data_IF_894946183671
#
_entry.id   IF_894946183671
#
_cell.length_a   1.000
_cell.length_b   1.000
_cell.length_c   1.000
_cell.angle_alpha   90.00
_cell.angle_beta   90.00
_cell.angle_gamma   90.00
#
_symmetry.space_group_name_H-M   'P 1'
#
loop_
_entity.id
_entity.type
_entity.pdbx_description
1 polymer ?
#
# COMPACT_ATOMS: atom_id res chain seq x y z
N UNK A 1 29.81 -35.04 44.27
CA UNK A 1 29.34 -36.07 42.91
C UNK A 1 29.61 -35.64 41.31
N UNK A 2 30.77 -35.22 41.21
CA UNK A 2 31.42 -35.77 40.16
C UNK A 2 30.25 -36.36 39.02
N UNK A 3 30.90 -36.71 37.65
CA UNK A 3 32.07 -35.78 36.97
C UNK A 3 31.88 -36.03 35.31
N UNK A 4 32.68 -35.32 34.49
CA UNK A 4 32.34 -35.16 33.10
C UNK A 4 33.36 -36.39 33.06
N UNK A 5 34.00 -37.09 32.28
CA UNK A 5 34.40 -36.80 30.78
C UNK A 5 34.17 -37.55 29.43
N UNK A 6 34.14 -37.61 28.08
CA UNK A 6 35.11 -37.75 27.79
C UNK A 6 34.77 -37.30 25.55
N UNK A 7 36.14 -36.72 25.00
CA UNK A 7 35.61 -37.39 23.17
C UNK A 7 36.18 -38.17 23.21
N UNK A 8 36.25 -38.91 21.88
CA UNK A 8 37.30 -39.17 20.92
C UNK A 8 36.38 -39.02 19.22
N UNK A 9 37.00 -38.52 18.07
CA UNK A 9 38.36 -38.30 18.03
C UNK A 9 38.19 -39.52 16.34
N UNK A 10 38.89 -38.62 15.35
CA UNK A 10 39.25 -38.80 13.89
C UNK A 10 38.61 -39.93 13.05
N UNK A 11 38.46 -39.78 11.50
CA UNK A 11 39.41 -39.67 10.49
C UNK A 11 38.74 -38.96 9.32
N UNK A 12 39.50 -38.41 8.56
CA UNK A 12 39.12 -38.15 7.54
C UNK A 12 38.89 -39.00 6.01
N UNK A 13 38.39 -38.73 5.09
CA UNK A 13 39.04 -39.66 3.93
C UNK A 13 38.70 -38.26 2.18
N UNK A 14 39.30 -37.82 1.68
CA UNK A 14 39.00 -36.83 0.11
C UNK A 14 38.74 -38.13 -0.89
N UNK A 15 38.44 -37.33 -1.61
CA UNK A 15 38.47 -37.56 -3.21
C UNK A 15 37.67 -37.00 -3.85
N UNK A 16 37.46 -36.31 -5.30
CA UNK A 16 36.57 -35.55 -5.61
C UNK A 16 35.87 -35.39 -7.39
N UNK A 17 35.25 -35.05 -7.92
CA UNK A 17 34.51 -34.64 -9.30
C UNK A 17 34.59 -35.49 -10.19
N UNK A 18 33.65 -35.06 -10.94
CA UNK A 18 34.38 -34.63 -12.24
C UNK A 18 32.96 -33.44 -12.81
N UNK A 19 34.03 -32.53 -13.10
CA UNK A 19 33.26 -31.39 -14.05
C UNK A 19 32.94 -32.05 -15.59
N UNK A 20 31.90 -31.14 -15.72
CA UNK A 20 31.40 -31.35 -17.28
C UNK A 20 31.66 -30.25 -18.03
N UNK A 21 32.75 -30.23 -19.13
CA UNK A 21 33.40 -29.01 -19.48
C UNK A 21 33.25 -29.42 -21.03
N UNK A 22 32.00 -27.75 -21.64
CA UNK A 22 31.91 -27.56 -22.78
C UNK A 22 31.55 -28.02 -23.89
N UNK A 23 30.44 -27.96 -24.82
CA UNK A 23 30.90 -27.12 -26.32
C UNK A 23 30.65 -25.99 -26.43
N UNK A 24 31.30 -25.17 -27.34
CA UNK A 24 31.30 -24.31 -27.98
C UNK A 24 30.70 -24.43 -28.99
N UNK A 25 29.50 -23.97 -29.76
CA UNK A 25 29.85 -23.82 -31.47
C UNK A 25 29.17 -22.37 -31.84
N UNK A 26 30.40 -21.91 -32.22
CA UNK A 26 30.81 -20.71 -33.22
C UNK A 26 29.57 -20.56 -34.14
N UNK A 27 28.83 -19.00 -34.43
CA UNK A 27 28.30 -18.84 -35.43
C UNK A 27 28.82 -16.88 -36.05
N UNK A 28 29.50 -16.86 -36.84
CA UNK A 28 30.13 -15.40 -37.35
C UNK A 28 29.03 -15.34 -38.53
N UNK A 29 28.43 -13.86 -38.19
CA UNK A 29 28.44 -12.35 -39.04
C UNK A 29 27.67 -13.04 -40.37
N UNK A 30 27.06 -11.97 -40.87
CA UNK A 30 27.19 -10.91 -41.22
C UNK A 30 26.99 -9.45 -41.04
N UNK A 31 27.72 -8.13 -41.05
CA UNK A 31 27.57 -6.65 -40.59
C UNK A 31 26.84 -6.63 -42.40
N UNK A 32 25.87 -5.47 -42.67
CA UNK A 32 25.33 -4.88 -43.52
C UNK A 32 25.09 -3.06 -43.29
N UNK A 33 25.63 -2.83 -44.13
CA UNK A 33 26.13 -1.39 -43.79
C UNK A 33 24.68 -0.62 -44.23
N UNK A 34 24.74 0.63 -43.78
CA UNK A 34 23.15 1.32 -44.09
C UNK A 34 23.52 3.04 -42.83
N UNK A 35 24.68 3.87 -43.54
CA UNK A 35 24.49 5.02 -43.05
C UNK A 35 23.67 6.11 -43.65
N UNK A 36 22.99 6.79 -42.59
CA UNK A 36 22.31 7.59 -43.24
C UNK A 36 22.57 8.95 -41.77
N UNK A 37 23.61 10.20 -42.68
CA UNK A 37 23.60 11.07 -42.07
C UNK A 37 22.19 12.16 -41.68
N UNK A 38 22.05 12.59 -40.66
CA UNK A 38 21.31 13.98 -40.60
C UNK A 38 22.24 14.64 -39.69
N UNK A 39 22.00 15.92 -40.13
CA UNK A 39 22.84 17.36 -39.74
C UNK A 39 22.70 17.39 -38.41
N UNK A 40 23.63 18.50 -37.51
CA UNK A 40 23.37 18.92 -35.95
C UNK A 40 22.54 20.23 -36.43
N UNK A 41 21.30 20.52 -35.80
CA UNK A 41 20.95 21.99 -35.63
C UNK A 41 21.34 22.71 -34.46
N UNK A 42 22.20 23.28 -33.98
CA UNK A 42 22.71 24.34 -33.35
C UNK A 42 21.42 24.64 -32.26
N UNK A 43 21.96 24.46 -31.18
CA UNK A 43 21.05 25.41 -29.74
C UNK A 43 22.30 25.79 -29.44
N UNK A 44 22.12 27.49 -29.41
CA UNK A 44 22.76 28.43 -28.80
C UNK A 44 22.82 28.35 -27.48
N UNK A 45 24.22 28.29 -26.53
CA UNK A 45 24.33 28.30 -25.07
C UNK A 45 24.63 30.17 -25.03
N UNK A 46 23.70 30.86 -24.26
CA UNK A 46 24.32 31.82 -23.52
C UNK A 46 24.66 31.70 -22.25
N UNK A 47 25.08 32.66 -21.18
CA UNK A 47 25.29 32.09 -19.81
C UNK A 47 24.70 33.14 -19.11
N UNK A 48 24.14 32.51 -17.70
CA UNK A 48 24.23 33.37 -16.55
C UNK A 48 22.37 33.23 -16.37
N UNK A 49 22.00 32.70 -14.95
CA UNK A 49 21.42 32.73 -13.52
C UNK A 49 20.61 32.47 -12.81
N UNK A 50 21.28 32.11 -11.68
CA UNK A 50 20.18 31.76 -10.55
C UNK A 50 19.24 30.66 -10.21
N UNK A 51 19.90 30.06 -9.46
CA UNK A 51 18.76 28.94 -9.32
C UNK A 51 17.28 28.88 -8.93
N UNK A 52 16.57 27.78 -9.83
CA UNK A 52 14.86 27.57 -8.67
C UNK A 52 14.92 25.85 -8.73
N UNK A 53 15.00 24.97 -7.82
CA UNK A 53 14.01 23.97 -7.44
C UNK A 53 13.05 23.73 -8.29
N UNK A 54 12.92 23.14 -9.12
CA UNK A 54 11.29 22.71 -9.99
C UNK A 54 10.60 22.28 -9.21
N UNK A 55 9.49 23.24 -8.70
CA UNK A 55 8.45 22.75 -7.67
C UNK A 55 7.43 21.60 -8.72
N UNK A 56 7.39 20.14 -8.19
CA UNK A 56 6.23 19.65 -8.86
C UNK A 56 4.75 19.64 -8.72
N UNK A 57 3.81 20.42 -9.71
CA UNK A 57 2.79 20.88 -9.45
C UNK A 57 1.96 19.56 -10.67
N UNK A 58 0.86 18.92 -9.99
CA UNK A 58 -0.57 18.51 -11.16
C UNK A 58 -0.75 19.40 -11.64
N UNK A 59 -0.59 19.93 -13.27
CA UNK A 59 -1.39 20.56 -13.75
C UNK A 59 -0.43 20.72 -15.13
N UNK A 60 -1.59 19.88 -15.84
CA UNK A 60 -1.37 20.02 -17.66
C UNK A 60 -2.43 21.14 -18.15
N UNK A 61 -1.26 21.53 -19.19
CA UNK A 61 -1.73 22.45 -20.19
C UNK A 61 -2.08 22.27 -21.39
N UNK A 62 -3.01 21.67 -22.31
CA UNK A 62 -3.61 21.89 -23.34
C UNK A 62 -5.09 22.32 -23.87
N UNK A 63 -5.20 22.75 -24.43
CA UNK A 63 -6.78 23.54 -24.55
C UNK A 63 -7.26 22.21 -25.50
N UNK A 64 -8.55 22.38 -24.87
CA UNK A 64 -9.47 20.89 -26.02
C UNK A 64 -10.61 21.96 -26.30
N UNK A 65 -11.19 21.55 -27.42
CA UNK A 65 -11.76 22.40 -28.27
C UNK A 65 -13.76 22.09 -27.72
N UNK A 66 -14.53 22.73 -26.94
CA UNK A 66 -16.16 22.68 -27.01
C UNK A 66 -16.68 22.08 -27.99
N UNK A 67 -17.93 21.18 -27.93
CA UNK A 67 -18.98 20.98 -28.78
C UNK A 67 -19.79 20.47 -27.54
N UNK A 68 -20.44 21.29 -27.20
CA UNK A 68 -21.83 20.89 -26.42
C UNK A 68 -23.01 20.79 -27.10
N UNK A 69 -23.92 19.58 -27.17
CA UNK A 69 -25.35 19.56 -26.88
C UNK A 69 -25.96 19.50 -25.86
N UNK A 70 -26.74 20.09 -25.21
CA UNK A 70 -27.87 19.78 -24.15
C UNK A 70 -28.21 18.28 -23.32
N UNK A 71 -28.35 18.92 -21.92
CA UNK A 71 -29.47 19.68 -21.21
C UNK A 71 -28.92 20.31 -20.54
N UNK A 72 -29.12 20.89 -19.75
CA UNK A 72 -29.00 22.34 -18.71
C UNK A 72 -29.76 21.48 -17.30
N UNK A 73 -28.70 21.28 -16.43
CA UNK A 73 -29.15 21.98 -14.91
C UNK A 73 -27.65 22.08 -14.18
N UNK A 74 -26.85 23.67 -14.77
CA UNK A 74 -26.13 23.69 -14.14
C UNK A 74 -26.06 23.97 -12.40
N UNK A 75 -26.00 22.87 -12.04
CA UNK A 75 -26.11 22.98 -10.43
C UNK A 75 -24.13 22.77 -10.79
N UNK A 76 -23.57 23.93 -9.73
CA UNK A 76 -22.50 24.02 -9.66
C UNK A 76 -21.77 24.13 -8.31
N UNK A 77 -22.26 22.47 -8.45
CA UNK A 77 -21.98 21.54 -6.87
C UNK A 77 -20.52 21.23 -7.01
N UNK A 78 -20.22 21.31 -5.89
CA UNK A 78 -18.83 20.78 -5.58
C UNK A 78 -18.99 19.08 -5.68
N UNK A 79 -17.72 18.82 -7.15
CA UNK A 79 -17.80 17.36 -7.44
C UNK A 79 -17.34 16.53 -6.37
N UNK A 80 -17.91 15.78 -5.80
CA UNK A 80 -17.63 14.72 -4.76
C UNK A 80 -17.51 13.23 -5.66
N UNK A 81 -16.67 12.47 -5.91
CA UNK A 81 -16.95 11.28 -6.47
C UNK A 81 -17.32 9.99 -5.61
N UNK A 82 -18.41 9.29 -6.29
CA UNK A 82 -19.45 8.88 -5.71
C UNK A 82 -19.47 7.22 -6.03
N UNK A 83 -19.81 6.34 -5.45
CA UNK A 83 -19.78 4.93 -5.67
C UNK A 83 -20.90 4.74 -6.59
N UNK A 84 -20.98 3.97 -7.89
CA UNK A 84 -21.86 3.53 -8.84
C UNK A 84 -23.15 2.67 -9.03
N UNK A 85 -22.25 1.69 -7.74
CA UNK A 85 -23.49 0.25 -7.45
C UNK A 85 -24.51 0.64 -6.61
N UNK A 86 -25.14 -0.46 -6.89
CA UNK A 86 -26.72 -0.53 -5.73
C UNK A 86 -25.65 -1.07 -4.35
N UNK A 87 -26.19 -0.19 -3.40
CA UNK A 87 -25.59 -0.30 -1.78
C UNK A 87 -26.20 -1.86 -1.52
N UNK A 88 -25.77 -3.31 -1.13
CA UNK A 88 -26.29 -4.18 -0.35
C UNK A 88 -25.78 -4.15 0.76
N UNK A 89 -26.71 -4.31 2.12
CA UNK A 89 -26.17 -4.12 3.37
C UNK A 89 -26.57 -5.67 3.80
N UNK A 90 -25.99 -5.88 5.07
CA UNK A 90 -26.37 -7.35 5.77
C UNK A 90 -26.89 -8.25 5.22
N UNK A 91 -25.61 -8.51 4.18
CA UNK A 91 -26.06 -10.03 3.12
C UNK A 91 -25.60 -11.10 4.14
N UNK A 92 -24.99 -11.10 5.40
CA UNK A 92 -24.94 -12.60 6.06
C UNK A 92 -25.99 -12.76 6.85
N UNK A 93 -26.48 -13.95 6.67
CA UNK A 93 -27.47 -14.74 7.85
C UNK A 93 -27.77 -14.39 9.36
N UNK A 94 -28.53 -13.93 9.51
CA UNK A 94 -28.72 -13.45 11.31
C UNK A 94 -27.83 -14.35 11.91
N UNK A 95 -28.51 -15.55 11.94
CA UNK A 95 -27.70 -16.41 12.91
C UNK A 95 -26.02 -17.06 12.65
N UNK A 96 -25.57 -16.64 11.85
CA UNK A 96 -23.95 -16.74 11.71
C UNK A 96 -23.23 -15.59 12.71
N UNK A 97 -23.95 -14.72 13.18
CA UNK A 97 -23.41 -13.62 14.49
C UNK A 97 -23.28 -14.75 15.41
N UNK A 98 -23.70 -15.66 16.10
CA UNK A 98 -23.78 -16.30 17.01
C UNK A 98 -22.08 -17.06 16.60
N UNK A 99 -21.78 -17.44 15.38
CA UNK A 99 -20.44 -17.84 15.16
C UNK A 99 -19.59 -17.25 15.58
N UNK A 100 -19.38 -16.52 15.19
CA UNK A 100 -18.23 -15.12 15.33
C UNK A 100 -18.32 -14.66 16.79
N UNK A 101 -19.60 -14.76 17.50
CA UNK A 101 -19.48 -14.80 19.02
C UNK A 101 -18.94 -15.92 19.68
N UNK A 102 -19.36 -16.89 19.25
CA UNK A 102 -18.33 -18.13 19.92
C UNK A 102 -17.21 -18.07 19.42
N UNK A 103 -16.25 -17.28 18.88
CA UNK A 103 -15.16 -17.51 18.17
C UNK A 103 -14.18 -16.27 19.01
N UNK A 104 -14.94 -15.70 20.07
CA UNK A 104 -14.75 -14.66 21.14
C UNK A 104 -13.35 -14.88 21.50
N UNK A 105 -13.22 -16.00 22.46
CA UNK A 105 -11.72 -16.83 23.14
C UNK A 105 -10.58 -17.00 21.99
N UNK A 106 -11.38 -17.53 21.09
CA UNK A 106 -10.51 -17.99 19.76
C UNK A 106 -9.66 -17.06 19.58
N UNK A 107 -10.50 -15.82 19.04
CA UNK A 107 -10.20 -14.90 18.73
C UNK A 107 -9.42 -13.97 19.45
N UNK A 108 -9.01 -14.31 20.89
CA UNK A 108 -8.14 -13.94 22.04
C UNK A 108 -6.89 -14.81 21.85
N UNK A 109 -6.93 -15.73 21.93
CA UNK A 109 -6.13 -16.53 21.83
C UNK A 109 -4.96 -16.90 20.62
N UNK A 110 -5.83 -16.67 19.81
CA UNK A 110 -4.71 -16.38 17.95
C UNK A 110 -4.85 -15.34 17.22
N UNK A 111 -5.75 -14.64 17.16
CA UNK A 111 -5.33 -12.93 16.77
C UNK A 111 -4.68 -12.04 17.58
N UNK A 112 -5.19 -12.01 18.65
CA UNK A 112 -4.54 -10.79 19.19
C UNK A 112 -3.49 -10.86 19.52
N UNK A 113 -2.66 -12.13 19.93
CA UNK A 113 -1.10 -12.19 19.58
C UNK A 113 -0.44 -11.26 18.33
N UNK A 114 -0.84 -11.04 17.59
CA UNK A 114 -0.51 -10.61 15.69
C UNK A 114 -0.30 -9.28 16.49
N UNK A 115 -0.54 -8.32 17.53
CA UNK A 115 -0.93 -7.11 17.79
C UNK A 115 0.52 -6.47 19.15
N UNK A 116 1.37 -5.79 18.56
CA UNK A 116 2.28 -5.17 19.39
C UNK A 116 1.71 -4.55 20.47
N UNK A 117 2.53 -4.84 21.59
CA UNK A 117 2.39 -3.67 22.77
C UNK A 117 3.07 -2.53 22.69
N UNK A 118 2.14 -1.46 22.62
CA UNK A 118 2.71 -0.01 22.78
C UNK A 118 3.71 -0.12 22.93
N UNK A 119 4.47 -0.44 23.61
CA UNK A 119 6.21 -0.61 24.82
C UNK A 119 6.98 -1.32 23.79
N UNK A 120 6.44 -1.97 22.76
CA UNK A 120 7.16 -2.60 21.85
C UNK A 120 7.07 -2.08 20.20
N UNK A 121 5.91 -0.82 20.00
CA UNK A 121 5.90 -0.26 19.01
C UNK A 121 7.12 0.72 18.32
N UNK A 122 7.14 0.17 17.18
CA UNK A 122 8.04 1.70 17.02
C UNK A 122 7.01 2.56 16.84
N UNK A 123 7.60 4.02 16.89
CA UNK A 123 6.95 5.37 16.75
C UNK A 123 7.65 6.29 15.71
N UNK A 124 6.59 7.22 14.78
CA UNK A 124 6.75 7.91 14.25
C UNK A 124 8.58 8.80 14.33
N UNK A 125 8.38 9.18 15.43
CA UNK A 125 9.56 9.85 15.96
C UNK A 125 10.68 9.17 15.63
N UNK A 126 11.14 7.73 16.23
CA UNK A 126 12.44 6.87 15.82
C UNK A 126 13.22 7.20 14.35
N UNK A 127 12.06 7.78 13.52
CA UNK A 127 12.96 8.21 11.98
C UNK A 127 12.49 9.31 11.51
N UNK A 128 12.21 9.94 11.90
CA UNK A 128 12.16 11.68 11.99
C UNK A 128 13.23 12.35 12.55
N UNK A 129 13.77 13.63 12.15
CA UNK A 129 14.71 14.71 13.00
C UNK A 129 14.06 14.74 14.21
N UNK A 130 14.71 14.83 15.37
CA UNK A 130 14.52 14.97 16.65
C UNK A 130 13.81 16.75 17.11
N UNK A 131 12.83 17.10 17.03
CA UNK A 131 12.70 18.71 17.48
C UNK A 131 13.25 19.24 18.36
N UNK A 132 13.55 18.59 19.34
CA UNK A 132 14.25 18.90 20.84
C UNK A 132 16.16 18.86 20.49
N UNK A 133 15.86 18.24 19.64
CA UNK A 133 17.58 18.52 19.52
C UNK A 133 17.96 19.69 18.82
N UNK A 134 19.42 19.64 19.28
CA UNK A 134 20.15 21.16 18.76
C UNK A 134 20.77 20.98 17.09
N UNK A 135 20.54 19.28 16.74
CA UNK A 135 21.03 19.29 15.31
C UNK A 135 19.90 18.98 14.86
N UNK A 136 18.37 19.32 15.02
CA UNK A 136 17.34 19.40 14.24
C UNK A 136 17.66 19.98 13.07
N UNK A 137 17.56 20.87 12.68
CA UNK A 137 17.81 21.73 11.32
C UNK A 137 18.83 20.73 10.45
N UNK A 138 20.10 20.49 10.94
CA UNK A 138 20.81 19.92 10.20
C UNK A 138 20.29 18.53 9.95
N UNK A 139 19.64 17.82 10.71
CA UNK A 139 19.03 16.59 10.45
C UNK A 139 17.80 16.71 9.15
N UNK A 140 16.85 17.80 9.60
CA UNK A 140 16.36 18.28 8.43
C UNK A 140 16.99 18.34 6.83
N UNK A 141 17.84 19.34 6.81
CA UNK A 141 18.75 19.37 5.91
C UNK A 141 18.95 18.60 4.93
N UNK A 142 19.70 16.91 5.95
CA UNK A 142 20.26 15.93 5.30
C UNK A 142 19.09 15.18 4.93
N UNK A 143 17.88 14.99 5.22
CA UNK A 143 17.06 14.43 4.76
C UNK A 143 16.22 15.19 3.76
N UNK A 144 16.60 16.37 3.19
CA UNK A 144 15.94 17.44 2.38
C UNK A 144 17.21 16.93 1.14
N UNK A 145 18.54 16.99 1.32
CA UNK A 145 19.54 16.53 0.54
C UNK A 145 18.90 15.33 0.00
N UNK A 146 18.85 13.96 0.62
CA UNK A 146 18.27 12.30 0.04
C UNK A 146 17.07 12.85 -0.42
N UNK A 147 16.14 13.42 -0.13
CA UNK A 147 15.07 13.63 -0.73
C UNK A 147 15.46 14.63 -1.90
N UNK A 148 16.28 14.85 -2.70
CA UNK A 148 16.46 15.78 -3.77
C UNK A 148 17.19 15.19 -4.93
N UNK A 149 17.43 13.43 -4.56
CA UNK A 149 17.56 12.66 -5.47
C UNK A 149 16.27 11.50 -5.94
N UNK A 150 15.45 11.82 -4.81
CA UNK A 150 14.21 10.87 -5.20
C UNK A 150 13.56 11.22 -6.46
N UNK A 151 12.76 10.26 -7.36
CA UNK A 151 12.28 10.73 -8.74
C UNK A 151 10.95 11.19 -8.36
N UNK A 152 10.41 12.52 -8.95
CA UNK A 152 8.91 12.35 -8.83
C UNK A 152 7.57 11.55 -8.96
N UNK A 153 8.06 10.25 -10.16
CA UNK A 153 7.57 8.99 -10.22
C UNK A 153 7.13 8.46 -8.74
N UNK A 154 8.66 8.20 -7.85
CA UNK A 154 8.72 7.89 -6.70
C UNK A 154 7.81 8.31 -6.04
N UNK A 155 7.91 9.87 -5.50
CA UNK A 155 7.23 10.55 -5.03
C UNK A 155 5.71 10.43 -5.06
N UNK A 156 5.11 10.45 -6.33
CA UNK A 156 3.62 10.46 -6.83
C UNK A 156 2.93 8.88 -6.50
N UNK A 157 4.13 7.80 -6.17
CA UNK A 157 3.67 6.91 -5.43
C UNK A 157 3.78 6.80 -3.72
N UNK A 158 4.36 7.32 -3.53
CA UNK A 158 4.90 7.77 -1.93
C UNK A 158 3.69 8.33 -1.62
N UNK A 159 3.36 9.57 -1.96
CA UNK A 159 1.86 10.40 -2.14
C UNK A 159 0.92 9.63 -1.95
N UNK A 160 0.71 8.68 -3.06
CA UNK A 160 -0.59 7.80 -3.04
C UNK A 160 -0.81 6.72 -2.02
N UNK A 161 0.36 6.46 -1.87
CA UNK A 161 0.41 5.49 -0.30
C UNK A 161 -0.11 6.09 1.12
N UNK A 162 0.74 7.23 1.12
CA UNK A 162 0.49 8.13 2.09
C UNK A 162 -1.14 9.04 2.34
N UNK A 163 -1.67 9.46 0.96
CA UNK A 163 -2.79 9.18 1.30
C UNK A 163 -3.93 8.18 1.64
N UNK A 164 -3.76 6.92 1.02
CA UNK A 164 -4.49 6.05 1.61
C UNK A 164 -4.57 5.85 3.16
N UNK A 165 -3.30 5.50 3.75
CA UNK A 165 -2.82 5.71 4.90
C UNK A 165 -3.50 6.84 5.93
N UNK A 166 -3.52 7.72 5.02
CA UNK A 166 -4.61 8.91 5.81
C UNK A 166 -5.95 8.47 6.15
N UNK A 167 -6.52 8.63 5.06
CA UNK A 167 -7.86 8.14 5.30
C UNK A 167 -8.34 6.84 5.91
N UNK A 168 -7.62 6.12 7.25
CA UNK A 168 -7.65 5.58 8.28
C UNK A 168 -9.11 5.49 8.94
N UNK A 169 -9.81 6.76 9.88
CA UNK A 169 -11.26 6.62 9.56
C UNK A 169 -12.20 6.22 8.89
N UNK A 170 -11.86 5.62 7.72
CA UNK A 170 -12.88 4.86 6.92
C UNK A 170 -12.67 3.53 7.30
N UNK A 171 -11.41 3.12 7.50
CA UNK A 171 -11.28 1.56 7.10
C UNK A 171 -11.74 1.11 8.94
N UNK A 172 -11.32 1.84 10.12
CA UNK A 172 -11.99 1.53 11.06
C UNK A 172 -13.54 1.51 10.89
N UNK A 173 -13.88 2.37 10.07
CA UNK A 173 -15.48 2.41 10.09
C UNK A 173 -15.64 1.14 9.23
N UNK A 174 -15.47 0.88 7.92
CA UNK A 174 -15.59 -0.20 7.65
C UNK A 174 -15.91 -1.48 8.41
N UNK A 175 -15.04 -1.78 9.09
CA UNK A 175 -14.36 -2.85 10.18
C UNK A 175 -15.78 -2.75 11.31
N UNK A 176 -16.18 -1.87 11.83
CA UNK A 176 -17.38 -1.25 12.93
C UNK A 176 -18.75 -1.61 11.83
N UNK A 177 -18.33 -1.88 10.36
CA UNK A 177 -20.09 -1.99 9.71
C UNK A 177 -19.65 -3.46 10.19
N UNK A 178 -19.23 -4.77 9.93
CA UNK A 178 -18.90 -5.99 10.26
C UNK A 178 -19.99 -6.57 11.49
N UNK A 179 -21.33 -7.35 10.66
CA UNK A 179 -22.24 -8.11 11.88
C UNK A 179 -21.03 -9.13 12.73
N UNK A 180 -21.64 -8.89 13.97
CA UNK A 180 -21.16 -9.70 14.88
C UNK A 180 -19.64 -9.92 15.07
N UNK A 181 -18.74 -8.62 14.45
CA UNK A 181 -17.30 -8.12 14.91
C UNK A 181 -17.15 -6.62 15.03
N UNK A 182 -18.16 -5.69 14.77
CA UNK A 182 -18.16 -4.29 15.16
C UNK A 182 -18.24 -3.77 16.86
N UNK A 183 -17.35 -2.70 17.04
CA UNK A 183 -17.61 -2.17 18.62
C UNK A 183 -18.76 -1.19 18.44
N UNK A 184 -19.61 -2.39 19.39
CA UNK A 184 -20.94 -1.43 19.81
C UNK A 184 -21.09 -0.33 20.78
N UNK A 185 -19.97 -0.04 21.20
CA UNK A 185 -19.75 1.12 22.36
C UNK A 185 -18.67 2.08 22.13
N UNK A 186 -17.45 1.89 21.32
CA UNK A 186 -16.37 2.51 20.99
C UNK A 186 -15.76 1.67 22.27
N UNK A 187 -15.69 1.30 23.13
CA UNK A 187 -14.86 0.29 23.99
C UNK A 187 -15.13 -1.13 24.63
N UNK A 188 -15.83 -1.61 23.39
CA UNK A 188 -16.39 -3.15 24.03
C UNK A 188 -15.43 -3.87 24.08
N UNK A 189 -15.18 -4.20 25.07
CA UNK A 189 -14.23 -5.56 25.90
C UNK A 189 -14.39 -6.97 24.61
N UNK A 190 -15.18 -7.46 23.70
CA UNK A 190 -14.74 -8.22 23.00
C UNK A 190 -13.44 -8.29 22.28
N UNK A 191 -13.31 -9.56 21.87
CA UNK A 191 -11.82 -9.34 20.98
C UNK A 191 -11.95 -8.96 19.84
N UNK A 192 -13.00 -8.97 19.28
CA UNK A 192 -12.81 -8.49 17.63
C UNK A 192 -12.42 -6.61 17.84
N UNK A 193 -13.29 -6.45 18.57
CA UNK A 193 -13.35 -4.88 19.02
C UNK A 193 -12.29 -4.17 19.98
N UNK A 194 -11.51 -5.28 20.35
CA UNK A 194 -9.70 -5.09 20.71
C UNK A 194 -9.43 -4.91 19.92
N UNK A 195 -9.44 -6.06 18.75
CA UNK A 195 -8.90 -5.81 17.29
C UNK A 195 -8.73 -4.58 16.39
N UNK A 196 -10.07 -4.27 16.15
CA UNK A 196 -10.41 -2.98 15.36
C UNK A 196 -9.70 -2.16 16.11
N UNK A 197 -9.61 -1.66 17.33
CA UNK A 197 -9.43 -0.67 18.26
C UNK A 197 -7.29 -0.37 17.88
N UNK A 198 -7.16 -1.64 18.25
CA UNK A 198 -5.21 -1.80 18.35
C UNK A 198 -4.85 -1.87 17.17
N UNK A 199 -5.71 -2.53 16.21
CA UNK A 199 -5.31 -2.38 14.37
C UNK A 199 -4.89 -1.03 13.93
N UNK A 200 -6.12 -0.14 14.57
CA UNK A 200 -6.55 1.17 13.80
C UNK A 200 -5.56 1.95 14.61
N UNK A 201 -4.84 2.08 16.11
CA UNK A 201 -3.85 2.56 16.70
C UNK A 201 -2.23 2.11 16.48
N UNK A 202 -2.48 0.86 15.46
CA UNK A 202 -1.14 0.41 14.67
C UNK A 202 -1.26 0.87 13.61
N UNK A 203 -2.17 1.26 12.90
CA UNK A 203 -2.01 2.35 11.30
C UNK A 203 -1.61 3.68 11.09
N UNK A 204 -2.69 3.89 12.94
CA UNK A 204 -2.17 5.61 12.31
C UNK A 204 -0.56 5.92 12.28
N UNK A 205 -0.04 5.47 12.70
CA UNK A 205 1.41 5.51 12.82
C UNK A 205 2.15 5.86 11.29
N UNK A 206 1.18 4.75 10.58
CA UNK A 206 2.09 5.26 8.83
C UNK A 206 1.63 6.39 8.30
N UNK A 207 0.36 6.43 8.68
CA UNK A 207 0.12 8.10 7.78
C UNK A 207 0.90 9.53 8.58
N UNK A 208 0.72 8.94 9.74
CA UNK A 208 2.02 10.00 10.72
C UNK A 208 3.04 10.27 10.26
N UNK A 209 3.74 9.12 10.17
CA UNK A 209 5.25 8.98 9.94
C UNK A 209 5.17 9.57 8.18
N UNK A 210 4.36 9.21 7.49
CA UNK A 210 4.65 9.52 5.83
C UNK A 210 4.53 10.75 5.66
N UNK A 211 3.67 11.56 6.23
CA UNK A 211 2.54 12.61 6.04
C UNK A 211 3.92 13.63 6.52
N UNK A 212 4.44 13.23 7.76
CA UNK A 212 5.74 13.67 8.36
C UNK A 212 7.14 14.14 7.40
N UNK A 213 7.21 12.82 7.28
CA UNK A 213 8.61 12.79 6.13
C UNK A 213 8.13 13.80 4.71
N UNK A 214 7.29 13.06 3.99
CA UNK A 214 6.69 14.13 3.14
C UNK A 214 6.50 15.69 3.55
N UNK A 215 6.01 16.08 4.37
CA UNK A 215 6.11 17.76 4.47
C UNK A 215 7.51 17.90 4.82
N UNK A 216 8.38 17.41 5.69
CA UNK A 216 10.08 17.87 5.86
C UNK A 216 11.20 17.58 4.44
N UNK A 217 10.41 16.89 3.21
CA UNK A 217 11.15 16.55 2.46
C UNK A 217 10.83 17.75 1.53
N UNK A 218 9.78 18.61 1.32
CA UNK A 218 9.52 20.09 0.73
C UNK A 218 9.44 19.70 -1.13
N UNK A 219 9.59 18.66 -1.33
CA UNK A 219 9.14 18.31 -2.74
C UNK A 219 8.05 17.83 -3.22
N UNK A 220 6.64 18.01 -2.87
CA UNK A 220 5.25 17.97 -2.45
C UNK A 220 4.52 18.88 -2.06
N UNK A 221 3.41 19.39 -2.96
CA UNK A 221 2.47 20.39 -2.49
C UNK A 221 1.87 19.84 -1.41
N UNK A 222 1.91 19.64 -0.23
CA UNK A 222 0.96 19.46 0.79
C UNK A 222 -0.07 19.98 0.90
N UNK A 223 -0.41 21.18 0.60
CA UNK A 223 -1.73 22.10 0.65
C UNK A 223 -2.91 20.93 -0.49
N UNK A 224 -2.38 20.56 -1.53
CA UNK A 224 -3.25 19.72 -2.77
C UNK A 224 -3.52 18.41 -1.73
N UNK A 225 -2.45 17.69 -1.10
CA UNK A 225 -2.19 16.33 -0.33
C UNK A 225 -3.69 16.38 0.84
N UNK A 226 -3.31 17.36 1.39
CA UNK A 226 -4.64 17.74 2.59
C UNK A 226 -5.53 17.82 2.11
N UNK A 227 -5.82 18.30 0.79
CA UNK A 227 -7.47 18.52 0.21
C UNK A 227 -7.96 17.37 -0.17
N UNK A 228 -6.48 16.45 -0.85
CA UNK A 228 -7.32 15.48 -1.51
C UNK A 228 -7.51 13.92 -0.45
N UNK A 229 -6.93 14.23 0.97
CA UNK A 229 -7.11 13.15 1.92
C UNK A 229 -8.87 13.70 2.55
N UNK A 230 -8.46 15.39 2.84
CA UNK A 230 -9.82 15.66 3.15
C UNK A 230 -10.83 15.42 2.41
N UNK A 231 -11.23 15.09 0.93
CA UNK A 231 -12.49 14.70 -0.63
C UNK A 231 -12.56 13.55 0.11
N UNK A 232 -10.58 12.50 0.40
CA UNK A 232 -11.32 10.81 0.07
C UNK A 232 -12.27 10.70 1.57
N UNK A 233 -11.34 11.04 2.77
CA UNK A 233 -12.58 10.84 3.64
C UNK A 233 -13.82 11.41 3.55
N UNK A 234 -14.21 12.44 3.18
CA UNK A 234 -15.51 12.93 2.70
C UNK A 234 -16.52 12.06 1.90
N UNK A 235 -15.76 11.04 1.18
CA UNK A 235 -16.01 10.46 -0.21
C UNK A 235 -16.74 9.07 0.51
N UNK A 236 -15.46 8.76 1.97
CA UNK A 236 -15.39 7.17 2.02
C UNK A 236 -14.88 6.47 1.17
N UNK A 237 -15.59 5.45 1.09
CA UNK A 237 -15.25 3.84 0.57
C UNK A 237 -16.30 3.26 0.71
N UNK A 238 -16.92 2.11 -0.60
CA UNK A 238 -17.84 0.91 -0.11
C UNK A 238 -17.00 -0.34 -1.35
N UNK A 239 -16.63 -1.30 0.13
CA UNK A 239 -16.10 -2.09 -0.58
C UNK A 239 -17.03 -3.41 -0.87
N UNK A 240 -17.95 -2.89 -0.80
CA UNK A 240 -19.00 -4.20 -1.51
C UNK A 240 -18.84 -5.32 -0.67
N UNK A 241 -18.24 -5.19 0.91
CA UNK A 241 -18.38 -6.28 2.01
C UNK A 241 -19.86 -6.44 2.65
N UNK A 242 -20.87 -5.44 2.23
CA UNK A 242 -22.19 -6.10 2.87
C UNK A 242 -22.82 -6.16 4.46
N UNK A 243 -21.71 -5.60 5.46
CA UNK A 243 -21.62 -5.86 6.58
C UNK A 243 -21.24 -7.05 6.87
N UNK A 244 -20.77 -8.22 6.34
CA UNK A 244 -20.21 -9.56 6.10
C UNK A 244 -18.99 -9.74 6.56
N UNK A 245 -18.97 -10.25 7.74
CA UNK A 245 -17.40 -10.54 8.44
C UNK A 245 -16.87 -11.51 7.19
N UNK A 246 -17.55 -12.05 6.89
CA UNK A 246 -16.25 -12.96 5.48
C UNK A 246 -15.95 -12.30 4.66
N UNK A 247 -17.00 -11.42 3.71
CA UNK A 247 -16.91 -10.60 2.97
C UNK A 247 -15.36 -9.50 3.41
N UNK A 248 -15.67 -9.33 4.67
CA UNK A 248 -14.93 -8.26 4.98
C UNK A 248 -13.42 -8.62 5.43
N UNK A 249 -13.28 -10.19 5.93
CA UNK A 249 -12.17 -10.54 6.39
C UNK A 249 -11.53 -10.75 5.38
N UNK A 250 -11.76 -11.38 4.32
CA UNK A 250 -11.10 -11.84 2.91
C UNK A 250 -10.52 -10.72 2.24
N UNK A 251 -11.60 -9.39 2.09
CA UNK A 251 -11.35 -7.90 1.67
C UNK A 251 -9.87 -7.59 2.34
N UNK A 252 -9.99 -7.68 3.46
CA UNK A 252 -8.66 -7.09 4.67
C UNK A 252 -7.60 -8.05 3.93
N UNK A 253 -7.57 -8.97 4.05
CA UNK A 253 -6.63 -10.38 3.75
C UNK A 253 -5.88 -9.55 2.47
N UNK A 254 -6.60 -9.66 1.33
CA UNK A 254 -5.82 -8.93 0.41
C UNK A 254 -5.08 -7.60 0.38
N UNK A 255 -5.91 -6.69 1.04
CA UNK A 255 -5.80 -5.43 1.15
C UNK A 255 -4.14 -5.15 1.94
N UNK A 256 -4.55 -5.84 3.08
CA UNK A 256 -2.95 -6.07 4.04
C UNK A 256 -1.66 -6.47 2.77
N UNK A 257 -1.81 -7.46 2.31
CA UNK A 257 -0.81 -8.27 1.25
C UNK A 257 -0.68 -7.42 0.77
N UNK A 258 -1.58 -5.98 -0.12
CA UNK A 258 -1.71 -5.05 -1.14
C UNK A 258 -0.68 -4.31 -0.71
N UNK A 259 -0.73 -3.69 0.37
CA UNK A 259 0.36 -2.54 1.06
C UNK A 259 1.47 -3.41 1.53
N UNK A 260 1.65 -4.56 2.34
CA UNK A 260 2.42 -5.26 2.53
C UNK A 260 3.30 -4.91 0.89
N UNK A 261 3.18 -5.64 0.03
CA UNK A 261 4.20 -5.30 -1.16
C UNK A 261 4.42 -4.04 -1.52
N UNK A 262 3.82 -3.07 -1.73
CA UNK A 262 3.72 -1.77 -1.91
C UNK A 262 4.76 -0.74 -1.20
N UNK A 263 4.72 -0.92 0.01
CA UNK A 263 5.74 -0.55 1.02
C UNK A 263 7.15 -1.24 1.05
N UNK A 264 7.23 -2.79 0.81
CA UNK A 264 8.05 -3.43 0.31
C UNK A 264 8.74 -3.30 -0.77
N UNK A 265 8.53 -2.66 -1.65
CA UNK A 265 9.07 -1.93 -2.91
C UNK A 265 9.35 -1.23 -2.73
N UNK A 266 8.73 -0.05 -2.16
CA UNK A 266 9.03 1.74 -1.99
C UNK A 266 10.27 1.45 -1.17
N UNK A 267 10.15 1.09 0.24
CA UNK A 267 11.28 1.15 0.93
C UNK A 267 12.45 0.20 -0.25
N UNK A 268 12.74 -0.59 -1.11
CA UNK A 268 13.43 -1.29 -2.06
C UNK A 268 13.63 0.25 -2.94
N UNK A 269 13.38 0.95 -3.62
CA UNK A 269 13.35 1.85 -4.52
C UNK A 269 13.73 2.97 -3.74
N UNK A 270 13.41 3.40 -2.68
CA UNK A 270 14.53 4.44 -1.70
C UNK A 270 15.64 4.22 -1.73
N UNK A 271 16.07 2.49 -1.23
CA UNK A 271 17.40 2.54 -1.11
C UNK A 271 18.32 2.45 -2.07
N UNK A 272 17.58 2.06 -3.54
CA UNK A 272 18.48 2.29 -4.72
C UNK A 272 18.50 3.49 -5.17
N UNK A 273 17.45 4.20 -4.52
CA UNK A 273 17.97 5.32 -4.93
C UNK A 273 18.77 6.42 -4.08
N UNK A 274 19.22 5.78 -2.65
CA UNK A 274 20.25 6.19 -1.39
C UNK A 274 19.55 6.56 -0.60
N UNK A 275 18.39 6.91 -0.36
CA UNK A 275 17.56 7.14 1.19
C UNK A 275 17.45 5.70 1.95
N UNK A 276 18.51 5.45 2.67
CA UNK A 276 18.45 4.52 3.58
C UNK A 276 17.48 4.89 4.73
N UNK A 277 17.24 6.10 5.19
CA UNK A 277 16.27 6.05 5.86
C UNK A 277 14.94 6.31 5.59
N UNK A 278 14.34 6.54 4.26
CA UNK A 278 12.64 6.45 3.86
C UNK A 278 13.16 4.81 3.72
N UNK A 279 13.91 3.48 2.86
CA UNK A 279 14.16 2.77 2.92
C UNK A 279 13.90 2.15 4.04
N UNK A 280 14.67 2.14 5.45
CA UNK A 280 13.76 1.97 6.68
C UNK A 280 12.11 2.63 7.06
N UNK A 281 11.90 3.57 6.93
CA UNK A 281 10.26 4.25 6.52
C UNK A 281 9.16 2.85 6.28
N UNK A 282 9.90 2.64 4.85
CA UNK A 282 8.77 2.14 4.42
C UNK A 282 8.86 0.51 4.24
N UNK A 283 10.09 -0.39 4.96
CA UNK A 283 10.21 -1.32 5.53
C UNK A 283 9.97 -1.67 6.98
N UNK A 284 9.48 -0.84 7.80
CA UNK A 284 8.93 -0.85 9.01
C UNK A 284 7.46 -0.61 9.18
N UNK A 285 6.86 -0.23 8.35
CA UNK A 285 5.52 -0.20 7.91
C UNK A 285 4.90 -1.37 7.12
N UNK A 286 6.03 -1.79 6.22
CA UNK A 286 5.36 -3.46 4.99
C UNK A 286 5.63 -4.08 6.34
N UNK A 287 6.55 -4.18 7.72
CA UNK A 287 6.69 -5.29 8.84
C UNK A 287 5.35 -5.44 9.83
N UNK A 288 4.54 -4.08 9.79
CA UNK A 288 3.65 -4.02 10.42
C UNK A 288 2.28 -4.81 9.44
N UNK A 289 1.83 -4.39 8.48
CA UNK A 289 1.02 -5.31 7.14
C UNK A 289 1.28 -6.66 7.12
N UNK A 290 2.61 -7.23 7.50
CA UNK A 290 3.03 -8.54 7.37
C UNK A 290 1.81 -9.04 8.21
N UNK A 291 2.29 -8.61 9.52
CA UNK A 291 1.41 -9.09 10.51
C UNK A 291 0.01 -9.38 10.58
N UNK A 292 -0.71 -8.03 9.89
CA UNK A 292 -1.97 -7.92 10.13
C UNK A 292 -2.24 -8.63 8.54
N UNK A 293 -1.72 -9.22 7.28
CA UNK A 293 -2.05 -10.17 6.84
C UNK A 293 -1.98 -11.06 7.59
N UNK A 294 -0.92 -11.18 7.87
CA UNK A 294 -0.86 -13.30 8.38
C UNK A 294 -1.84 -13.07 9.80
N UNK A 295 -2.75 -11.86 10.39
CA UNK A 295 -3.70 -12.31 11.50
C UNK A 295 -5.28 -11.96 10.61
N UNK A 296 -5.63 -11.87 9.86
CA UNK A 296 -6.64 -11.82 9.07
C UNK A 296 -6.92 -12.84 8.15
N UNK A 297 -5.73 -13.41 7.41
CA UNK A 297 -5.45 -14.71 7.03
C UNK A 297 -5.86 -16.10 8.01
N UNK A 298 -5.49 -15.69 8.55
CA UNK A 298 -5.52 -16.90 10.45
C UNK A 298 -7.01 -17.18 10.37
N UNK A 299 -8.16 -15.61 10.72
CA UNK A 299 -9.43 -15.68 10.40
C UNK A 299 -9.60 -16.53 9.62
N UNK A 300 -9.46 -16.09 8.21
CA UNK A 300 -10.13 -16.85 7.03
C UNK A 300 -9.83 -18.23 6.79
N UNK A 301 -8.55 -18.66 7.69
CA UNK A 301 -7.93 -19.93 7.72
C UNK A 301 -9.06 -20.99 8.74
N UNK A 302 -9.61 -20.05 9.60
CA UNK A 302 -10.46 -20.69 10.57
C UNK A 302 -12.19 -21.02 10.49
N UNK A 303 -12.69 -19.59 9.34
CA UNK A 303 -13.71 -19.97 9.00
C UNK A 303 -13.89 -20.83 7.46
N UNK A 304 -12.91 -21.15 6.94
CA UNK A 304 -12.77 -22.15 5.69
C UNK A 304 -13.09 -23.78 6.95
N UNK A 305 -12.26 -23.75 8.47
CA UNK A 305 -12.26 -25.19 8.99
C UNK A 305 -13.61 -24.79 9.21
N UNK A 306 -14.75 -23.94 9.89
CA UNK A 306 -15.88 -24.07 10.55
C UNK A 306 -16.96 -24.15 9.72
N UNK A 307 -16.87 -22.94 8.65
CA UNK A 307 -18.01 -22.76 7.25
C UNK A 307 -17.47 -22.63 6.19
N UNK A 308 -16.53 -24.02 5.76
CA UNK A 308 -16.41 -23.57 4.46
C UNK A 308 -17.05 -23.73 3.17
N UNK A 309 -18.41 -23.83 3.27
CA UNK A 309 -19.54 -23.48 2.00
C UNK A 309 -19.54 -21.90 2.34
N UNK A 310 -19.95 -21.57 3.15
CA UNK A 310 -19.95 -20.50 3.00
C UNK A 310 -18.61 -19.17 2.80
N UNK A 311 -17.91 -19.61 3.36
CA UNK A 311 -16.18 -19.08 3.28
C UNK A 311 -15.64 -19.12 1.46
N UNK A 312 -15.57 -20.41 1.20
CA UNK A 312 -15.91 -20.48 -0.94
C UNK A 312 -16.76 -19.31 -1.20
N UNK A 313 -17.96 -19.09 -0.99
CA UNK A 313 -19.11 -18.77 -2.00
C UNK A 313 -18.58 -17.17 -1.45
N UNK A 314 -17.83 -16.72 -0.16
CA UNK A 314 -17.13 -14.96 -0.36
C UNK A 314 -16.62 -14.90 -0.67
N UNK A 315 -15.61 -16.15 -0.85
CA UNK A 315 -14.34 -15.75 -1.38
C UNK A 315 -14.45 -15.57 -3.11
N UNK A 316 -15.43 -16.52 -4.06
CA UNK A 316 -15.53 -16.46 -5.53
C UNK A 316 -16.51 -14.85 -5.11
N UNK A 317 -17.54 -14.19 -4.33
CA UNK A 317 -18.12 -13.39 -4.40
C UNK A 317 -17.36 -11.98 -4.50
N UNK A 318 -16.16 -11.84 -3.58
CA UNK A 318 -15.33 -11.24 -4.12
C UNK A 318 -14.13 -10.86 -5.06
N UNK A 319 -14.27 -12.13 -5.45
CA UNK A 319 -13.18 -12.31 -6.75
C UNK A 319 -13.94 -11.77 -7.86
N UNK A 320 -15.44 -12.15 -7.92
CA UNK A 320 -16.35 -11.56 -9.28
C UNK A 320 -16.66 -10.08 -8.78
N UNK A 321 -16.53 -9.33 -7.59
CA UNK A 321 -17.07 -7.77 -7.80
C UNK A 321 -15.18 -7.78 -8.17
N UNK A 322 -14.41 -8.18 -7.97
CA UNK A 322 -13.15 -7.85 -7.80
C UNK A 322 -13.17 -6.61 -6.40
N UNK A 323 -11.57 -6.99 -6.25
CA UNK A 323 -11.00 -6.15 -5.03
C UNK A 323 -10.92 -5.06 -5.47
N UNK A 324 -11.36 -4.21 -4.55
CA UNK A 324 -11.83 -2.51 -5.00
C UNK A 324 -10.59 -1.63 -4.11
N UNK A 325 -9.56 -1.69 -4.29
CA UNK A 325 -8.41 -0.47 -3.70
C UNK A 325 -9.76 0.88 -2.76
N UNK A 326 -8.79 1.11 -1.38
CA UNK A 326 -9.72 1.81 -0.90
C UNK A 326 -9.69 3.05 -0.89
N UNK A 327 -8.76 3.69 -1.98
CA UNK A 327 -8.62 5.28 -2.21
C UNK A 327 -8.89 5.29 -3.71
N UNK A 328 -9.58 4.41 -4.36
CA UNK A 328 -10.03 4.46 -5.70
C UNK A 328 -11.27 5.31 -5.81
N UNK A 329 -11.62 6.48 -4.66
CA UNK A 329 -12.28 7.71 -5.14
C UNK A 329 -11.65 8.92 -4.50
N UNK A 330 -9.93 8.62 -5.14
CA UNK A 330 -9.13 9.66 -4.85
C UNK A 330 -9.77 11.16 -5.70
N UNK A 331 -9.68 12.22 -5.26
CA UNK A 331 -9.80 13.46 -5.72
C UNK A 331 -9.02 14.79 -5.61
N UNK A 332 -8.35 15.53 -6.11
CA UNK A 332 -7.97 16.61 -5.51
C UNK A 332 -8.38 18.15 -5.77
N UNK A 333 -9.40 17.82 -6.08
CA UNK A 333 -10.29 19.16 -6.44
C UNK A 333 -10.24 19.61 -8.19
N UNK A 334 -9.88 18.92 -8.68
CA UNK A 334 -9.56 19.52 -10.28
C UNK A 334 -9.49 18.09 -11.49
N UNK A 335 -8.92 16.91 -10.89
CA UNK A 335 -8.55 15.62 -11.62
C UNK A 335 -9.26 14.68 -10.96
N UNK A 336 -10.54 13.89 -12.05
CA UNK A 336 -11.47 13.48 -11.77
C UNK A 336 -10.67 11.64 -12.22
N UNK A 337 -9.44 11.36 -12.29
CA UNK A 337 -9.17 10.89 -12.97
C UNK A 337 -7.72 10.23 -12.22
N UNK A 338 -7.27 10.68 -10.86
CA UNK A 338 -6.07 11.10 -10.22
C UNK A 338 -5.75 9.65 -10.09
N UNK A 339 -7.09 8.71 -9.59
CA UNK A 339 -6.68 7.59 -9.09
C UNK A 339 -6.02 6.31 -10.11
N UNK A 340 -6.57 6.36 -11.26
CA UNK A 340 -5.97 5.71 -12.23
C UNK A 340 -4.76 6.37 -12.58
N UNK A 341 -4.61 7.45 -12.68
CA UNK A 341 -3.12 8.42 -13.48
C UNK A 341 -2.14 8.05 -12.08
N UNK A 342 -2.43 7.94 -10.94
CA UNK A 342 -1.47 7.29 -10.03
C UNK A 342 -1.26 5.71 -9.95
N UNK A 343 -2.20 4.97 -10.50
CA UNK A 343 -2.21 3.63 -10.44
C UNK A 343 -1.12 2.93 -11.50
N UNK A 344 -1.31 3.92 -12.67
CA UNK A 344 -0.44 3.67 -13.63
C UNK A 344 0.68 4.36 -13.89
N UNK A 345 1.10 4.92 -12.57
CA UNK A 345 2.47 5.49 -12.30
C UNK A 345 3.18 4.14 -11.58
N UNK A 346 2.38 4.03 -10.64
CA UNK A 346 2.98 2.99 -9.29
C UNK A 346 2.83 1.56 -10.22
N UNK A 347 2.10 1.17 -11.55
CA UNK A 347 2.59 0.41 -12.22
C UNK A 347 3.71 0.21 -12.83
N UNK A 348 3.98 1.26 -13.88
CA UNK A 348 5.47 1.79 -14.24
C UNK A 348 6.62 1.66 -13.80
N UNK A 349 6.51 2.31 -12.44
CA UNK A 349 7.68 2.03 -11.43
C UNK A 349 8.00 0.94 -10.90
N UNK A 350 7.05 0.15 -10.45
CA UNK A 350 6.54 -1.07 -10.12
C UNK A 350 7.18 -0.69 -8.47
N UNK A 351 6.40 0.23 -7.92
CA UNK A 351 5.94 0.16 -6.37
C UNK A 351 4.77 -0.34 -6.35
N UNK A 352 4.02 -0.84 -7.31
CA UNK A 352 2.49 -1.73 -7.02
C UNK A 352 3.00 -2.63 -8.52
N UNK A 353 3.37 -3.92 -8.15
CA UNK A 353 3.56 -4.81 -8.97
C UNK A 353 2.33 -6.12 -8.79
N UNK A 354 0.94 -5.70 -8.38
CA UNK A 354 0.04 -6.58 -7.99
C UNK A 354 -0.53 -7.02 -9.67
N UNK A 355 0.74 -7.98 -9.87
CA UNK A 355 -0.05 -9.00 -10.90
C UNK A 355 -1.03 -9.60 -10.40
N UNK A 356 -1.68 -9.35 -9.39
CA UNK A 356 -2.98 -10.13 -8.23
C UNK A 356 -4.08 -9.00 -9.04
N UNK A 357 -3.99 -7.87 -9.44
CA UNK A 357 -5.15 -6.87 -9.60
C UNK A 357 -4.93 -7.54 -11.22
N UNK A 358 -4.60 -8.53 -12.30
CA UNK A 358 -4.56 -8.63 -13.67
C UNK A 358 -4.49 -10.21 -13.71
N UNK A 359 -3.88 -10.80 -12.61
CA UNK A 359 -3.98 -12.35 -13.01
C UNK A 359 -5.03 -13.08 -13.23
N UNK A 360 -6.53 -12.50 -12.57
CA UNK A 360 -7.55 -13.01 -12.74
C UNK A 360 -8.19 -11.83 -13.89
N UNK A 361 -8.08 -10.77 -14.02
CA UNK A 361 -8.59 -9.82 -15.24
C UNK A 361 -8.93 -10.33 -16.64
N UNK A 362 -7.37 -11.18 -16.84
CA UNK A 362 -7.10 -11.80 -18.02
C UNK A 362 -7.21 -13.51 -18.50
N UNK A 363 -7.53 -14.51 -17.17
CA UNK A 363 -7.49 -15.74 -17.14
C UNK A 363 -9.22 -16.35 -16.91
N UNK A 364 -9.86 -15.59 -16.78
CA UNK A 364 -11.26 -15.72 -15.90
C UNK A 364 -12.14 -15.12 -17.61
N UNK A 365 -12.01 -14.15 -18.15
CA UNK A 365 -12.52 -14.03 -19.69
C UNK A 365 -12.30 -15.51 -20.67
N UNK A 366 -11.85 -16.28 -20.54
CA UNK A 366 -11.22 -17.36 -21.86
C UNK A 366 -11.35 -18.52 -21.23
N UNK A 367 -12.39 -19.10 -20.28
CA UNK A 367 -12.98 -20.23 -20.11
C UNK A 367 -14.16 -20.34 -20.39
#
# INVERSE_FOLDING_TARGET
MAMAPRCTGVVASSVPCPAVDRMASSLTVPRALGSLQMSPSKLWISPRASGRLARVVMTTTLPMHDRDVGIGVQDKGLYVPQELHTQVTHSMPLEKIELFKSLESWAEDNILPYLKSVEKSWQPQEFLPEPSSDGFLDEVKELRARAAELPDDYLVCLVGDMITEEALPTYQTMLNTLDGVRDETGASLTSWARWTRAWTAEENRHGDLLNKYLYLTGRVDMRVIEKTIQYLIGSGMDPQTENNPYLGFIYTSFQERATFISHGNTARQAKDFGDVKLAQICGTIAADERRHENAYTKIVEKLFEIDPDCTVLALEDMMRKKISMPAHLMYDGRDKEIFEKFSLVAQRTGANRLKIIWIFNREVALR
#
